data_IF_143696186081
#
_entry.id   IF_143696186081
#
_cell.length_a   1.000
_cell.length_b   1.000
_cell.length_c   1.000
_cell.angle_alpha   90.00
_cell.angle_beta   90.00
_cell.angle_gamma   90.00
#
_symmetry.space_group_name_H-M   'P 1'
#
loop_
_entity.id
_entity.type
_entity.pdbx_description
1 polymer ?
#
# COMPACT_ATOMS: atom_id res chain seq x y z
N UNK A 1 10.70 9.51 5.48
CA UNK A 1 9.75 8.86 4.83
C UNK A 1 10.53 8.00 4.09
N UNK A 2 10.98 6.58 3.88
CA UNK A 2 11.34 5.91 2.67
C UNK A 2 9.74 5.07 2.46
N UNK A 3 9.94 4.98 0.95
CA UNK A 3 8.54 4.33 0.15
C UNK A 3 9.66 3.35 -0.85
N UNK A 4 9.02 2.37 -1.01
CA UNK A 4 9.49 1.08 -1.89
C UNK A 4 8.70 1.12 -3.42
N UNK A 5 10.02 1.57 -4.23
CA UNK A 5 9.62 1.60 -5.61
C UNK A 5 9.45 0.38 -6.31
N UNK A 6 8.61 -0.35 -7.27
CA UNK A 6 8.85 -1.48 -7.91
C UNK A 6 8.36 -0.88 -9.65
N UNK A 7 9.12 -1.58 -9.89
CA UNK A 7 9.33 -1.12 -11.41
C UNK A 7 8.04 -1.58 -12.29
N UNK A 8 7.03 -0.57 -13.04
CA UNK A 8 5.76 -0.67 -13.36
C UNK A 8 6.00 -1.90 -15.08
N UNK A 9 4.98 -2.46 -14.91
CA UNK A 9 5.17 -3.45 -15.95
C UNK A 9 3.72 -3.03 -17.05
N UNK A 10 2.84 -2.24 -16.31
CA UNK A 10 1.80 -1.95 -17.28
C UNK A 10 1.63 -0.56 -16.47
N UNK A 11 0.71 0.28 -17.28
CA UNK A 11 -0.19 1.37 -16.70
C UNK A 11 -1.16 1.15 -15.77
N UNK A 12 -1.33 1.39 -14.61
CA UNK A 12 -2.47 0.48 -14.05
C UNK A 12 -3.13 1.96 -13.19
N UNK A 13 -4.78 2.29 -12.94
CA UNK A 13 -5.21 3.22 -11.79
C UNK A 13 -5.35 2.62 -10.68
N UNK A 14 -5.04 1.23 -10.27
CA UNK A 14 -5.26 0.79 -8.73
C UNK A 14 -3.86 1.28 -8.04
N UNK A 15 -2.87 1.83 -8.52
CA UNK A 15 -1.48 1.91 -7.77
C UNK A 15 -0.96 3.32 -7.24
N UNK A 16 -0.86 3.43 -6.42
CA UNK A 16 0.17 4.82 -6.28
C UNK A 16 1.45 5.26 -7.14
N UNK A 17 1.56 5.89 -7.76
CA UNK A 17 3.18 6.21 -8.03
C UNK A 17 3.81 7.75 -7.97
N UNK A 18 5.26 7.12 -7.66
CA UNK A 18 6.59 8.04 -7.57
C UNK A 18 7.34 8.35 -8.63
N UNK A 19 7.88 9.45 -8.98
CA UNK A 19 9.13 9.89 -9.54
C UNK A 19 9.74 10.21 -8.90
N UNK A 20 11.47 9.71 -9.17
CA UNK A 20 12.67 10.02 -8.28
C UNK A 20 13.60 11.17 -8.96
N UNK A 21 14.25 11.83 -8.15
CA UNK A 21 15.55 12.00 -8.70
C UNK A 21 16.88 11.76 -7.97
N UNK A 22 18.00 11.22 -8.50
CA UNK A 22 19.17 11.13 -7.84
C UNK A 22 19.91 12.02 -6.91
N UNK A 23 19.81 11.90 -5.56
CA UNK A 23 20.85 12.71 -4.90
C UNK A 23 21.80 11.91 -4.22
N UNK A 24 23.23 12.68 -4.28
CA UNK A 24 24.15 11.30 -3.78
C UNK A 24 23.45 9.97 -4.34
N UNK A 25 23.54 9.15 -3.12
CA UNK A 25 23.25 8.01 -2.96
C UNK A 25 21.92 7.44 -2.62
N UNK A 26 21.09 8.38 -2.69
CA UNK A 26 19.82 8.78 -2.03
C UNK A 26 18.69 8.77 -3.36
N UNK A 27 17.40 7.62 -3.65
CA UNK A 27 16.60 8.77 -4.87
C UNK A 27 15.32 9.42 -3.81
N UNK A 28 15.61 10.78 -4.02
CA UNK A 28 14.58 11.42 -3.60
C UNK A 28 13.41 11.46 -4.49
N UNK A 29 12.03 11.26 -3.98
CA UNK A 29 11.00 11.19 -4.41
C UNK A 29 10.68 13.06 -4.64
N UNK A 30 10.43 13.30 -6.49
CA UNK A 30 10.10 14.80 -6.59
C UNK A 30 8.63 14.90 -6.69
N UNK A 31 8.00 13.90 -6.98
CA UNK A 31 6.75 13.68 -7.09
C UNK A 31 5.48 12.74 -6.62
N UNK A 32 4.70 12.26 -6.00
CA UNK A 32 3.99 11.15 -5.60
C UNK A 32 2.46 11.56 -5.67
N UNK A 33 1.53 10.61 -6.76
CA UNK A 33 0.56 10.94 -7.14
C UNK A 33 -0.17 9.02 -6.75
N UNK A 34 -1.52 9.24 -5.89
CA UNK A 34 -2.34 8.41 -5.49
C UNK A 34 -3.51 8.20 -6.99
N UNK A 35 -3.05 6.80 -7.34
CA UNK A 35 -4.38 6.36 -7.97
C UNK A 35 -4.68 7.40 -9.14
N UNK A 36 -3.69 7.14 -10.17
CA UNK A 36 -4.04 8.33 -11.34
C UNK A 36 -4.71 7.59 -12.32
N UNK A 37 -5.24 8.03 -13.09
CA UNK A 37 -6.19 7.71 -14.52
C UNK A 37 -4.88 7.21 -15.06
N UNK A 38 -5.31 6.09 -16.37
CA UNK A 38 -4.40 5.67 -16.79
C UNK A 38 -3.54 5.97 -17.59
N UNK A 39 -4.39 7.08 -18.47
CA UNK A 39 -3.49 8.62 -19.37
C UNK A 39 -2.05 9.20 -18.64
N UNK A 40 -2.66 9.24 -17.04
CA UNK A 40 -1.43 10.00 -16.48
C UNK A 40 -0.79 8.62 -16.12
N UNK A 41 -0.67 7.32 -16.01
CA UNK A 41 0.17 6.60 -15.05
C UNK A 41 0.78 6.17 -16.37
N UNK A 42 0.29 6.13 -17.44
CA UNK A 42 1.65 6.49 -18.88
C UNK A 42 2.30 7.14 -18.98
N UNK A 43 2.15 8.55 -18.53
CA UNK A 43 2.99 9.79 -18.90
C UNK A 43 4.05 9.37 -17.28
N UNK A 44 3.93 9.16 -16.39
CA UNK A 44 4.44 8.64 -15.38
C UNK A 44 5.68 7.35 -15.86
N UNK A 45 5.04 6.61 -16.23
CA UNK A 45 6.09 5.31 -16.62
C UNK A 45 7.14 5.89 -17.47
N UNK A 46 6.44 6.52 -19.11
CA UNK A 46 7.67 7.47 -19.57
C UNK A 46 8.31 8.55 -19.10
N UNK A 47 8.30 8.79 -17.93
CA UNK A 47 9.36 9.56 -16.87
C UNK A 47 10.28 8.42 -16.18
N UNK A 48 10.07 7.45 -16.10
CA UNK A 48 10.68 6.03 -15.35
C UNK A 48 10.17 6.30 -14.16
N UNK A 49 9.06 6.66 -14.20
CA UNK A 49 8.48 6.20 -12.94
C UNK A 49 8.38 5.03 -11.96
N UNK A 50 8.26 4.90 -11.13
CA UNK A 50 7.72 3.52 -9.77
C UNK A 50 6.30 3.36 -9.79
N UNK A 51 6.03 2.29 -9.30
CA UNK A 51 4.46 2.03 -8.53
C UNK A 51 5.27 2.11 -7.37
N UNK A 52 4.31 2.53 -6.24
CA UNK A 52 4.25 2.39 -4.78
C UNK A 52 3.87 0.96 -4.08
N UNK A 53 5.01 0.77 -3.48
CA UNK A 53 4.42 -0.89 -3.23
C UNK A 53 3.53 -0.90 -2.03
N UNK A 54 3.62 0.32 -1.60
CA UNK A 54 2.62 0.45 0.35
C UNK A 54 3.36 0.26 1.73
N UNK A 55 4.51 -0.39 0.98
CA UNK A 55 5.70 -0.32 1.60
C UNK A 55 6.25 0.36 2.43
N UNK A 56 6.24 0.57 3.57
CA UNK A 56 7.28 2.24 4.53
C UNK A 56 8.35 2.03 5.37
N UNK A 57 9.19 2.84 5.34
CA UNK A 57 10.42 3.07 6.34
C UNK A 57 9.80 4.23 6.87
N UNK A 58 9.49 4.42 8.13
CA UNK A 58 9.70 5.92 8.88
C UNK A 58 10.06 5.99 10.48
N UNK A 59 10.40 6.93 10.92
CA UNK A 59 10.49 7.25 12.45
C UNK A 59 9.32 7.38 12.77
N UNK A 60 9.04 7.12 13.73
CA UNK A 60 8.07 7.27 15.01
C UNK A 60 7.73 9.13 14.68
N UNK A 61 8.77 9.88 15.34
CA UNK A 61 8.65 11.34 15.21
C UNK A 61 8.08 11.94 14.24
N UNK A 62 8.62 11.43 13.01
CA UNK A 62 8.78 11.91 11.53
C UNK A 62 6.88 11.83 11.56
N UNK A 63 6.70 10.39 11.60
CA UNK A 63 5.35 10.64 11.22
C UNK A 63 4.08 11.45 11.94
N UNK A 64 4.44 11.35 12.92
CA UNK A 64 3.63 12.00 14.10
C UNK A 64 3.53 13.61 14.14
N UNK A 65 4.32 14.32 13.20
CA UNK A 65 5.24 14.91 13.29
C UNK A 65 4.25 15.88 11.64
N UNK A 66 4.49 14.77 10.77
CA UNK A 66 3.72 14.69 9.73
C UNK A 66 2.32 15.15 9.97
N UNK A 67 1.54 14.33 10.48
CA UNK A 67 0.50 13.97 10.95
C UNK A 67 -0.48 15.27 11.54
N UNK A 68 0.44 15.96 12.80
CA UNK A 68 0.08 17.06 13.45
C UNK A 68 0.09 18.19 12.40
N UNK A 69 1.41 17.89 11.13
CA UNK A 69 1.47 19.28 10.34
C UNK A 69 0.50 19.16 9.23
N UNK A 70 -0.48 18.13 8.45
CA UNK A 70 -0.77 18.13 7.61
C UNK A 70 -2.20 17.52 7.50
N UNK A 71 -2.56 16.66 8.93
CA UNK A 71 -3.94 15.76 9.42
C UNK A 71 -3.98 16.27 10.17
N UNK A 72 -4.08 17.49 11.29
CA UNK A 72 -4.40 17.99 12.56
C UNK A 72 -5.95 17.42 12.99
N UNK A 73 -6.80 17.58 12.24
CA UNK A 73 -7.78 16.71 12.57
C UNK A 73 -7.74 15.32 13.05
N UNK A 74 -6.89 14.09 12.14
CA UNK A 74 -7.08 12.62 12.54
C UNK A 74 -5.89 12.98 13.80
N UNK A 75 -4.81 13.45 13.44
CA UNK A 75 -4.24 13.67 14.56
C UNK A 75 -4.52 13.45 15.82
N UNK A 76 -5.05 14.74 16.32
CA UNK A 76 -6.33 15.09 17.35
C UNK A 76 -7.44 13.75 17.68
N UNK A 77 -8.05 13.48 16.90
CA UNK A 77 -8.64 12.62 17.20
C UNK A 77 -8.28 11.10 17.60
N UNK A 78 -7.38 10.54 16.86
CA UNK A 78 -7.18 9.39 16.99
C UNK A 78 -5.88 9.21 18.11
N UNK A 79 -5.24 10.59 18.64
CA UNK A 79 -4.46 10.68 19.88
C UNK A 79 -5.56 10.47 21.23
N UNK A 80 -6.89 11.16 20.92
CA UNK A 80 -7.84 11.24 21.95
C UNK A 80 -8.47 10.16 22.16
N UNK A 81 -8.59 9.12 21.07
CA UNK A 81 -8.92 7.67 21.26
C UNK A 81 -8.27 6.83 22.04
N UNK A 82 -7.09 7.05 21.72
CA UNK A 82 -5.67 6.28 22.71
C UNK A 82 -5.67 6.84 23.65
N UNK A 83 -5.75 8.07 24.08
CA UNK A 83 -5.92 8.59 25.52
C UNK A 83 -7.07 8.18 26.96
N UNK A 84 -8.44 7.69 25.90
CA UNK A 84 -9.29 7.05 26.32
C UNK A 84 -9.66 5.50 26.45
N UNK A 85 -8.50 5.08 25.90
CA UNK A 85 -9.04 3.76 25.31
C UNK A 85 -8.44 3.13 27.09
N UNK A 86 -9.63 1.63 26.76
CA UNK A 86 -9.66 1.00 27.68
C UNK A 86 -8.25 -0.19 27.81
N UNK A 87 -7.49 -0.88 28.60
CA UNK A 87 -6.35 -1.92 28.35
C UNK A 87 -7.44 -3.40 29.11
N UNK A 88 -7.50 -4.08 28.45
CA UNK A 88 -8.39 -5.30 28.87
C UNK A 88 -7.80 -6.66 28.27
N UNK A 89 -7.90 -7.40 28.71
CA UNK A 89 -6.94 -8.99 28.61
C UNK A 89 -6.06 -8.93 27.51
N UNK A 90 -5.20 -8.22 27.40
CA UNK A 90 -3.96 -7.74 26.33
C UNK A 90 -4.19 -6.95 25.39
N UNK A 91 -5.43 -6.24 25.07
CA UNK A 91 -6.35 -5.44 23.90
C UNK A 91 -6.30 -4.00 24.51
N UNK A 92 -6.48 -2.94 23.62
CA UNK A 92 -6.48 -1.98 23.66
C UNK A 92 -7.75 -1.49 23.06
N UNK A 93 -8.29 -1.31 23.49
CA UNK A 93 -10.03 -0.95 23.00
C UNK A 93 -9.85 0.61 22.95
N UNK A 94 -10.23 0.90 21.59
CA UNK A 94 -9.73 2.58 21.68
C UNK A 94 -11.58 2.99 22.00
N UNK A 95 -11.21 4.39 22.17
CA UNK A 95 -12.27 5.11 22.52
C UNK A 95 -13.11 5.35 21.14
N UNK A 96 -14.47 4.85 21.05
CA UNK A 96 -15.15 4.97 19.72
C UNK A 96 -15.59 6.00 19.27
N UNK A 97 -16.03 7.10 20.47
CA UNK A 97 -16.85 8.62 19.92
C UNK A 97 -15.49 9.30 19.90
N UNK A 98 -14.27 9.04 19.88
CA UNK A 98 -13.22 9.73 19.83
C UNK A 98 -12.72 9.59 18.11
N UNK A 99 -12.46 8.16 17.73
CA UNK A 99 -11.92 7.72 16.75
C UNK A 99 -13.03 7.77 15.58
N UNK A 100 -14.18 7.92 16.03
CA UNK A 100 -14.98 8.02 14.75
C UNK A 100 -15.12 9.56 14.00
N UNK A 101 -14.30 10.24 14.75
CA UNK A 101 -14.56 11.88 14.36
C UNK A 101 -13.43 12.28 13.66
N UNK A 102 -12.28 11.22 13.53
CA UNK A 102 -11.06 10.88 12.82
C UNK A 102 -11.83 11.04 11.25
N UNK A 103 -10.79 12.06 10.24
CA UNK A 103 -11.31 11.96 8.84
C UNK A 103 -10.74 10.39 8.52
N UNK A 104 -11.80 9.83 7.79
CA UNK A 104 -11.02 8.54 7.11
C UNK A 104 -10.51 8.79 5.95
N UNK A 105 -9.17 8.66 5.44
CA UNK A 105 -7.93 9.03 4.58
C UNK A 105 -6.47 7.89 5.04
N UNK A 106 -6.44 7.67 3.74
CA UNK A 106 -5.20 6.81 3.73
C UNK A 106 -4.00 7.52 3.69
N UNK A 107 -2.94 6.75 3.93
CA UNK A 107 -2.01 7.60 4.46
C UNK A 107 -1.22 7.91 3.37
N UNK A 108 -1.35 7.63 1.78
CA UNK A 108 -1.21 8.00 1.13
C UNK A 108 -1.49 9.58 0.34
N UNK A 109 -2.64 9.29 0.40
CA UNK A 109 -3.10 11.07 0.81
C UNK A 109 -3.25 11.69 1.61
N UNK A 110 -2.97 11.35 2.72
CA UNK A 110 -3.15 11.88 4.22
C UNK A 110 -1.78 12.79 4.25
N UNK A 111 -0.45 11.91 3.96
CA UNK A 111 0.88 12.31 4.14
C UNK A 111 1.36 12.49 2.79
N UNK A 112 1.65 11.52 1.90
CA UNK A 112 2.64 11.45 0.64
C UNK A 112 2.57 12.59 -0.18
N UNK A 113 1.12 12.10 -0.58
CA UNK A 113 0.65 13.75 -1.56
C UNK A 113 1.43 14.95 -0.68
N UNK A 114 1.40 15.25 0.11
CA UNK A 114 1.87 16.44 0.77
C UNK A 114 2.86 16.58 1.52
N UNK A 115 3.88 15.64 1.82
CA UNK A 115 5.27 15.95 2.27
C UNK A 115 6.50 16.10 1.09
N UNK A 116 6.97 17.04 1.00
CA UNK A 116 8.05 16.65 0.35
C UNK A 116 9.84 16.34 0.67
N UNK A 117 9.84 15.58 2.27
CA UNK A 117 10.40 14.68 2.90
C UNK A 117 10.27 13.25 2.41
N UNK A 118 10.27 12.66 1.47
CA UNK A 118 10.03 11.66 0.72
C UNK A 118 11.39 10.72 0.29
N UNK A 119 12.29 9.72 0.57
CA UNK A 119 13.12 9.03 -0.50
C UNK A 119 12.68 7.73 -0.67
N UNK A 120 13.50 7.21 -1.30
CA UNK A 120 12.57 5.73 -2.51
C UNK A 120 13.69 5.04 -2.34
N UNK A 121 13.37 3.58 -2.08
CA UNK A 121 14.15 2.41 -2.45
C UNK A 121 13.50 1.76 -3.31
N UNK A 122 14.28 1.30 -4.82
CA UNK A 122 14.26 0.70 -5.44
C UNK A 122 13.82 -0.72 -5.24
N UNK A 123 13.33 -1.21 -5.26
CA UNK A 123 13.31 -3.13 -5.68
C UNK A 123 12.51 -3.69 -6.77
N UNK A 124 14.28 -4.59 -7.13
CA UNK A 124 14.43 -5.49 -8.09
C UNK A 124 13.61 -6.39 -8.19
N UNK A 125 12.07 -6.76 -7.83
CA UNK A 125 11.55 -8.21 -7.33
C UNK A 125 10.23 -8.09 -7.94
N UNK A 126 9.72 -9.14 -8.00
CA UNK A 126 8.41 -9.69 -8.63
C UNK A 126 7.51 -9.51 -7.48
N UNK A 127 6.43 -8.81 -7.51
CA UNK A 127 5.73 -7.99 -6.71
C UNK A 127 4.22 -7.89 -7.44
N UNK A 128 3.02 -7.72 -6.37
CA UNK A 128 1.80 -7.77 -6.65
C UNK A 128 0.95 -7.20 -5.04
N UNK A 129 0.21 -6.61 -5.48
CA UNK A 129 -0.21 -6.13 -3.68
C UNK A 129 -1.54 -7.30 -3.99
N UNK A 130 -1.64 -8.29 -4.51
CA UNK A 130 -3.12 -9.13 -4.25
C UNK A 130 -4.21 -8.31 -3.90
N UNK A 131 -4.78 -7.23 -4.35
CA UNK A 131 -5.71 -6.50 -4.29
C UNK A 131 -6.52 -6.70 -4.83
N UNK A 132 -6.47 -7.73 -5.93
CA UNK A 132 -7.90 -8.16 -6.96
C UNK A 132 -7.81 -9.86 -6.98
N UNK A 133 -9.01 -10.40 -6.89
CA UNK A 133 -8.56 -11.65 -7.03
C UNK A 133 -8.17 -12.34 -8.74
N UNK A 134 -8.38 -11.43 -10.06
CA UNK A 134 -7.46 -11.20 -10.96
C UNK A 134 -5.70 -11.74 -10.84
N UNK A 135 -5.09 -10.72 -9.68
CA UNK A 135 -3.92 -10.56 -9.47
C UNK A 135 -3.25 -12.14 -8.46
N UNK A 136 -4.54 -12.81 -7.98
CA UNK A 136 -4.55 -13.70 -6.97
C UNK A 136 -4.19 -14.74 -7.88
N UNK A 137 -5.35 -14.74 -8.54
CA UNK A 137 -5.77 -16.00 -10.07
C UNK A 137 -4.26 -16.31 -10.95
N UNK A 138 -3.64 -15.08 -11.14
CA UNK A 138 -2.66 -15.03 -11.75
C UNK A 138 -1.23 -15.42 -11.02
N UNK A 139 -1.42 -14.95 -10.05
CA UNK A 139 0.00 -15.77 -9.03
C UNK A 139 -0.30 -17.13 -8.50
N UNK A 140 -1.29 -17.65 -8.40
CA UNK A 140 -1.90 -19.22 -7.95
C UNK A 140 -1.32 -20.07 -9.61
N UNK A 141 -1.79 -19.38 -10.60
CA UNK A 141 -1.53 -19.81 -11.99
C UNK A 141 -0.08 -20.43 -12.26
N UNK A 142 0.85 -19.11 -11.85
CA UNK A 142 2.42 -18.96 -11.65
C UNK A 142 3.07 -20.11 -10.68
N UNK A 143 2.30 -20.28 -9.32
CA UNK A 143 2.87 -21.11 -8.45
C UNK A 143 2.32 -22.90 -9.06
N UNK A 144 0.88 -23.17 -9.94
CA UNK A 144 0.56 -24.32 -10.19
C UNK A 144 1.72 -24.72 -10.95
N UNK A 145 2.26 -23.98 -12.20
CA UNK A 145 2.92 -24.72 -13.29
C UNK A 145 4.46 -24.72 -12.87
N UNK A 146 4.68 -24.03 -11.23
CA UNK A 146 5.90 -24.55 -10.74
C UNK A 146 6.29 -26.03 -10.15
N UNK A 147 4.71 -25.99 -9.58
CA UNK A 147 4.95 -26.92 -8.33
C UNK A 147 3.60 -28.35 -8.29
N UNK A 148 3.00 -28.41 -8.94
CA UNK A 148 1.62 -28.86 -9.35
C UNK A 148 1.27 -29.54 -10.42
N UNK A 149 2.32 -30.01 -10.86
CA UNK A 149 2.73 -30.84 -12.34
C UNK A 149 1.51 -32.08 -12.10
N UNK A 150 1.10 -32.35 -10.84
CA UNK A 150 0.12 -34.02 -10.74
C UNK A 150 -0.84 -33.60 -9.41
N UNK A 151 -2.06 -33.68 -10.23
CA UNK A 151 -3.14 -33.92 -9.42
C UNK A 151 -4.12 -32.25 -9.01
N UNK A 152 -5.26 -32.32 -9.69
CA UNK A 152 -6.02 -31.39 -9.51
C UNK A 152 -6.98 -31.28 -8.11
N UNK A 153 -6.53 -30.97 -6.90
CA UNK A 153 -6.70 -31.14 -5.69
C UNK A 153 -5.94 -29.94 -4.78
N UNK A 154 -6.89 -28.53 -4.99
CA UNK A 154 -6.84 -27.81 -3.79
C UNK A 154 -6.62 -27.83 -2.53
N UNK A 155 -5.78 -28.24 -1.72
CA UNK A 155 -5.31 -28.41 0.01
C UNK A 155 -5.18 -27.06 0.29
N UNK A 156 -6.51 -26.48 0.70
CA UNK A 156 -6.40 -25.34 1.50
C UNK A 156 -6.20 -25.39 3.03
N UNK A 157 -5.30 -24.46 3.76
CA UNK A 157 -5.09 -24.54 5.23
C UNK A 157 -6.47 -23.87 5.64
N UNK A 158 -7.81 -23.48 5.15
CA UNK A 158 -8.40 -23.11 5.57
C UNK A 158 -10.11 -23.48 4.68
N UNK A 159 -10.28 -24.66 4.86
CA UNK A 159 -11.41 -24.91 4.16
C UNK A 159 -11.49 -24.63 2.51
N UNK A 160 -12.26 -25.93 2.10
CA UNK A 160 -12.73 -26.23 0.63
C UNK A 160 -13.53 -25.02 -0.14
N UNK A 161 -12.67 -24.32 -0.81
CA UNK A 161 -14.00 -22.81 -2.00
C UNK A 161 -13.40 -23.99 -3.32
N UNK A 162 -14.05 -24.94 -3.51
CA UNK A 162 -13.82 -25.79 -4.71
C UNK A 162 -14.85 -24.93 -5.95
N UNK A 163 -16.17 -24.42 -4.85
CA UNK A 163 -16.76 -23.20 -6.33
C UNK A 163 -16.65 -22.25 -7.05
N UNK A 164 -15.73 -21.69 -6.02
CA UNK A 164 -14.94 -20.31 -6.18
C UNK A 164 -14.32 -20.55 -8.20
N UNK A 165 -14.06 -20.99 -8.26
CA UNK A 165 -13.14 -20.92 -9.63
C UNK A 165 -13.67 -21.93 -11.15
N UNK A 166 -14.79 -22.59 -10.37
CA UNK A 166 -15.80 -22.94 -12.15
C UNK A 166 -16.52 -21.52 -12.41
N UNK A 167 -15.27 -20.95 -13.36
CA UNK A 167 -15.92 -19.87 -13.96
C UNK A 167 -17.01 -20.60 -14.54
N UNK A 168 -18.20 -20.21 -15.40
CA UNK A 168 -19.04 -19.79 -16.34
C UNK A 168 -17.73 -20.26 -17.42
N UNK A 169 -18.14 -21.28 -18.33
CA UNK A 169 -17.62 -21.75 -19.58
C UNK A 169 -18.18 -20.64 -20.98
#
# INVERSE_FOLDING_TARGET
VFIFGIKPTSPSSEYGYFITKKKKNINKVTRFIEKPKVSKAKQVIKQKGYWNSGMFFLRKDSIINNFKKYQPNIFRNCNKAVIKAKYKSNVYYLNKQSFSKATAKSFDYAILEKTKNINAIKLDIPWSDLGSWKEICKMYGKIKNRYFKKKNVFHRPWGSYTNLFKGKE
#
